data_IF_383659611097
#
_entry.id   IF_383659611097
#
_cell.length_a   1.000
_cell.length_b   1.000
_cell.length_c   1.000
_cell.angle_alpha   90.00
_cell.angle_beta   90.00
_cell.angle_gamma   90.00
#
_symmetry.space_group_name_H-M   'P 1'
#
loop_
_entity.id
_entity.type
_entity.pdbx_description
1 polymer ?
#
# COMPACT_ATOMS: atom_id res chain seq x y z
N UNK A 1 8.96 -58.23 -2.71
CA UNK A 1 8.42 -56.71 -2.64
C UNK A 1 7.55 -57.38 -1.48
N UNK A 2 8.31 -56.73 -0.76
CA UNK A 2 7.17 -56.88 0.43
C UNK A 2 6.13 -56.03 0.87
N UNK A 3 5.02 -56.20 1.83
CA UNK A 3 3.51 -56.02 1.59
C UNK A 3 4.06 -55.11 2.49
N UNK A 4 4.95 -54.70 3.30
CA UNK A 4 4.93 -53.45 5.09
C UNK A 4 5.99 -52.29 4.01
N UNK A 5 6.69 -52.48 2.96
CA UNK A 5 7.31 -51.40 1.88
C UNK A 5 6.31 -50.53 1.33
N UNK A 6 5.68 -51.54 1.01
CA UNK A 6 4.66 -50.73 -0.36
C UNK A 6 3.42 -49.84 0.67
N UNK A 7 2.81 -50.60 1.59
CA UNK A 7 2.42 -49.86 2.74
C UNK A 7 2.72 -48.21 3.53
N UNK A 8 4.22 -48.81 3.03
CA UNK A 8 5.02 -47.27 3.46
C UNK A 8 4.90 -45.70 2.83
N UNK A 9 4.89 -46.84 1.08
CA UNK A 9 4.96 -45.61 0.37
C UNK A 9 3.49 -44.87 0.32
N UNK A 10 2.79 -46.15 0.25
CA UNK A 10 1.40 -45.22 0.20
C UNK A 10 0.94 -43.99 1.17
N UNK A 11 1.57 -44.58 2.26
CA UNK A 11 1.48 -43.35 3.60
C UNK A 11 2.18 -42.26 3.63
N UNK A 12 3.28 -42.68 2.78
CA UNK A 12 4.13 -41.25 2.20
C UNK A 12 3.73 -40.09 1.40
N UNK A 13 3.35 -41.12 0.63
CA UNK A 13 2.56 -40.37 -0.91
C UNK A 13 1.58 -40.09 -0.52
N UNK A 14 0.56 -40.19 0.82
CA UNK A 14 -0.78 -39.71 1.46
C UNK A 14 -0.42 -38.60 2.05
N UNK A 15 0.48 -38.00 3.11
CA UNK A 15 1.44 -37.03 3.44
C UNK A 15 1.56 -36.07 2.67
N UNK A 16 2.73 -36.77 1.50
CA UNK A 16 3.10 -35.75 0.21
C UNK A 16 1.83 -34.72 -0.76
N UNK A 17 0.45 -35.75 -0.63
CA UNK A 17 -0.46 -34.63 -1.34
C UNK A 17 -1.19 -34.28 0.05
N UNK A 18 -1.31 -34.13 0.87
CA UNK A 18 -2.09 -33.65 1.83
C UNK A 18 -1.16 -32.42 2.19
N UNK A 19 0.12 -32.08 1.79
CA UNK A 19 0.94 -31.21 2.58
C UNK A 19 0.94 -30.60 1.05
N UNK A 20 1.06 -31.06 -0.11
CA UNK A 20 0.95 -30.35 -1.57
C UNK A 20 -0.43 -29.73 -1.38
N UNK A 21 -1.56 -30.34 -1.60
CA UNK A 21 -2.66 -29.46 -1.35
C UNK A 21 -3.02 -28.06 -0.03
N UNK A 22 -2.41 -27.81 0.72
CA UNK A 22 -1.77 -26.74 1.79
C UNK A 22 -0.39 -25.80 1.32
N UNK A 23 0.17 -26.31 0.15
CA UNK A 23 1.17 -25.26 -0.32
C UNK A 23 0.65 -24.76 -1.85
N UNK A 24 -0.46 -25.71 -2.52
CA UNK A 24 -0.77 -24.93 -3.36
C UNK A 24 -1.87 -23.62 -3.29
N UNK A 25 -2.58 -23.93 -2.35
CA UNK A 25 -3.59 -22.60 -2.01
C UNK A 25 -2.63 -21.30 -1.56
N UNK A 26 -1.83 -21.72 -0.73
CA UNK A 26 -0.77 -20.80 0.29
C UNK A 26 -0.15 -20.14 -0.91
N UNK A 27 0.62 -20.73 -1.73
CA UNK A 27 1.31 -20.14 -2.95
C UNK A 27 0.39 -19.77 -4.46
N UNK A 28 -0.82 -20.05 -4.48
CA UNK A 28 -1.84 -19.06 -5.04
C UNK A 28 -2.48 -17.93 -4.64
N UNK A 29 -2.22 -18.02 -3.36
CA UNK A 29 -2.66 -16.89 -2.55
C UNK A 29 -1.46 -16.18 -1.75
N UNK A 30 -0.17 -16.73 -1.84
CA UNK A 30 0.88 -15.75 -1.59
C UNK A 30 2.31 -15.43 -2.38
N UNK A 31 2.23 -15.28 -3.62
CA UNK A 31 3.43 -14.92 -3.67
C UNK A 31 4.31 -14.79 -5.23
N UNK A 32 4.01 -14.07 -6.11
CA UNK A 32 4.98 -14.05 -7.68
C UNK A 32 5.75 -13.11 -7.05
N UNK A 33 6.96 -13.66 -6.66
CA UNK A 33 7.87 -12.87 -6.40
C UNK A 33 9.02 -12.59 -7.70
N UNK A 34 9.45 -11.38 -7.80
CA UNK A 34 10.36 -10.42 -8.11
C UNK A 34 11.50 -11.11 -9.11
N UNK A 35 11.24 -11.06 -10.12
CA UNK A 35 12.79 -10.14 -10.90
C UNK A 35 12.78 -8.29 -10.99
N UNK A 36 13.44 -7.36 -10.40
CA UNK A 36 14.00 -6.83 -10.65
C UNK A 36 15.89 -7.05 -11.58
N UNK A 37 15.50 -6.48 -12.61
CA UNK A 37 17.03 -6.48 -12.94
C UNK A 37 18.00 -5.79 -13.23
N UNK A 38 19.09 -6.04 -12.12
CA UNK A 38 20.11 -5.11 -11.60
C UNK A 38 20.93 -4.26 -11.82
N UNK A 39 20.59 -4.83 -13.78
CA UNK A 39 21.40 -4.10 -14.74
C UNK A 39 21.29 -2.74 -15.24
N UNK A 40 20.35 -2.28 -14.97
CA UNK A 40 20.46 -1.07 -15.06
C UNK A 40 20.99 0.29 -13.98
N UNK A 41 21.45 0.10 -13.11
CA UNK A 41 22.51 0.90 -12.12
C UNK A 41 23.79 1.08 -11.98
N UNK A 42 24.07 0.83 -13.52
CA UNK A 42 25.71 0.63 -13.63
C UNK A 42 25.93 1.56 -14.80
N UNK A 43 24.91 2.14 -15.32
CA UNK A 43 25.25 3.20 -16.57
C UNK A 43 25.03 4.90 -16.02
N UNK A 44 24.63 4.93 -14.63
CA UNK A 44 24.53 6.18 -14.05
C UNK A 44 25.94 7.36 -13.56
N UNK A 45 27.14 6.12 -13.76
CA UNK A 45 28.39 6.52 -12.97
C UNK A 45 29.36 7.28 -13.49
N UNK A 46 29.39 7.35 -15.07
CA UNK A 46 30.80 7.27 -15.79
C UNK A 46 30.26 8.50 -17.19
N UNK A 47 31.17 9.52 -17.06
CA UNK A 47 30.97 10.54 -17.92
C UNK A 47 30.50 11.77 -17.43
N UNK A 48 31.10 12.36 -16.74
CA UNK A 48 32.02 13.90 -16.98
C UNK A 48 32.06 14.44 -17.70
N UNK A 49 31.19 16.21 -18.14
CA UNK A 49 32.24 17.21 -18.63
C UNK A 49 31.67 18.40 -18.26
N UNK A 50 32.11 19.95 -18.30
CA UNK A 50 32.57 20.45 -17.07
C UNK A 50 31.96 21.89 -17.11
N UNK A 51 31.66 22.54 -16.05
CA UNK A 51 31.46 23.84 -15.54
C UNK A 51 31.97 25.10 -16.69
N UNK A 52 31.09 26.08 -16.89
CA UNK A 52 31.83 27.44 -17.30
C UNK A 52 31.31 28.55 -15.78
N UNK A 53 32.46 28.79 -15.90
CA UNK A 53 32.32 30.33 -14.69
C UNK A 53 31.76 31.26 -14.82
N UNK A 54 31.39 31.81 -14.06
CA UNK A 54 30.59 33.75 -13.87
C UNK A 54 31.41 34.53 -14.84
N UNK A 55 31.20 35.55 -14.84
CA UNK A 55 31.19 36.32 -13.90
C UNK A 55 29.92 37.45 -13.51
N UNK A 56 30.20 38.56 -12.41
CA UNK A 56 30.08 39.55 -11.75
C UNK A 56 28.56 39.93 -11.67
N UNK A 57 27.75 40.30 -10.73
CA UNK A 57 27.69 42.28 -10.18
C UNK A 57 26.84 42.69 -10.28
N UNK A 58 26.06 43.07 -9.06
CA UNK A 58 25.40 44.72 -8.47
C UNK A 58 24.07 45.02 -9.47
N UNK A 59 23.11 45.06 -8.73
CA UNK A 59 22.81 46.00 -7.81
C UNK A 59 21.30 46.70 -7.41
N UNK A 60 21.61 46.68 -6.41
CA UNK A 60 20.04 46.86 -5.70
C UNK A 60 19.41 48.47 -5.80
N UNK A 61 18.03 48.20 -6.12
CA UNK A 61 17.62 49.50 -6.33
C UNK A 61 15.69 48.96 -5.74
N UNK A 62 15.52 50.23 -5.40
CA UNK A 62 14.33 50.65 -4.30
C UNK A 62 12.87 50.10 -5.48
N UNK A 63 11.55 49.77 -4.51
CA UNK A 63 10.35 49.96 -5.33
C UNK A 63 9.68 51.27 -5.44
N UNK A 64 8.71 50.96 -6.72
CA UNK A 64 7.12 52.11 -6.37
C UNK A 64 6.04 51.26 -6.04
N UNK A 65 5.55 52.09 -5.26
CA UNK A 65 4.28 52.02 -5.14
C UNK A 65 3.00 52.27 -5.49
N UNK A 66 1.51 51.98 -5.14
CA UNK A 66 0.57 51.65 -6.28
C UNK A 66 -0.24 52.82 -6.39
N UNK A 67 -1.14 52.22 -7.86
CA UNK A 67 -2.05 53.19 -8.56
C UNK A 67 -2.80 52.21 -9.59
N UNK A 68 -3.53 52.02 -9.83
CA UNK A 68 -5.30 52.15 -9.30
C UNK A 68 -6.21 51.79 -10.90
N UNK A 69 -7.04 51.87 -10.63
CA UNK A 69 -8.39 51.53 -11.53
C UNK A 69 -8.80 50.69 -13.20
N UNK A 70 -9.63 49.97 -12.89
CA UNK A 70 -10.83 49.29 -13.78
C UNK A 70 -10.93 49.74 -15.33
N UNK A 71 -11.20 48.77 -16.33
CA UNK A 71 -12.23 49.24 -17.03
C UNK A 71 -12.23 47.41 -17.40
N UNK A 72 -13.52 47.43 -17.19
CA UNK A 72 -14.60 45.76 -17.84
C UNK A 72 -14.51 45.90 -19.59
N UNK A 73 -14.66 44.38 -19.45
CA UNK A 73 -15.38 43.65 -20.28
C UNK A 73 -15.77 42.46 -20.61
N UNK A 74 -16.40 42.09 -20.16
CA UNK A 74 -17.88 41.66 -20.04
C UNK A 74 -17.48 39.95 -21.26
N UNK A 75 -17.41 38.58 -20.86
CA UNK A 75 -18.14 37.73 -21.68
C UNK A 75 -17.05 36.82 -22.91
N UNK A 76 -16.57 35.90 -21.94
CA UNK A 76 -16.99 34.24 -22.22
C UNK A 76 -16.51 32.81 -21.45
N UNK A 77 -17.55 32.23 -21.33
CA UNK A 77 -17.10 30.67 -21.43
C UNK A 77 -15.69 30.55 -21.93
N UNK A 78 -15.05 30.26 -21.35
CA UNK A 78 -13.68 29.88 -21.66
C UNK A 78 -13.58 28.54 -20.03
N UNK A 79 -13.39 27.19 -19.80
CA UNK A 79 -13.30 25.77 -19.04
C UNK A 79 -11.64 26.57 -19.01
N UNK A 80 -11.58 26.81 -17.90
CA UNK A 80 -9.70 26.76 -17.58
C UNK A 80 -9.50 25.93 -17.57
N UNK A 81 -8.85 25.01 -18.68
CA UNK A 81 -8.00 23.90 -18.23
C UNK A 81 -7.40 24.17 -17.41
N UNK A 82 -7.67 23.14 -15.98
CA UNK A 82 -6.74 23.59 -15.06
C UNK A 82 -5.81 22.38 -15.44
N UNK A 83 -4.69 22.98 -15.74
CA UNK A 83 -3.53 22.37 -15.98
C UNK A 83 -3.66 21.42 -14.19
N UNK A 84 -2.99 20.44 -14.54
CA UNK A 84 -2.94 19.34 -13.45
C UNK A 84 -1.89 19.72 -12.47
N UNK A 85 -1.99 19.97 -11.43
CA UNK A 85 -0.58 20.28 -10.37
C UNK A 85 0.24 19.12 -10.11
N UNK A 86 1.79 19.86 -10.04
CA UNK A 86 2.71 18.77 -9.81
C UNK A 86 2.40 17.82 -9.49
N UNK A 87 2.50 16.44 -9.31
CA UNK A 87 2.00 15.40 -8.21
C UNK A 87 2.71 14.96 -7.09
N UNK A 88 1.63 15.03 -6.36
CA UNK A 88 1.47 15.31 -5.03
C UNK A 88 2.58 14.62 -4.15
N UNK A 89 3.51 15.15 -3.86
CA UNK A 89 4.74 14.71 -3.50
C UNK A 89 4.35 13.84 -2.47
N UNK A 90 3.96 12.56 -2.33
CA UNK A 90 3.23 11.52 -1.66
C UNK A 90 3.94 11.82 0.30
N UNK A 91 3.22 11.91 0.85
CA UNK A 91 3.80 11.82 2.19
C UNK A 91 3.80 10.49 2.99
N UNK A 92 4.81 9.53 2.59
CA UNK A 92 5.14 7.93 3.09
C UNK A 92 5.42 8.16 4.65
N UNK A 93 5.35 8.98 5.39
CA UNK A 93 5.17 9.09 6.74
C UNK A 93 3.87 8.58 7.21
N UNK A 94 3.23 9.34 7.13
CA UNK A 94 1.41 9.37 7.11
C UNK A 94 0.44 8.41 6.68
N UNK A 95 0.80 6.90 6.73
CA UNK A 95 0.21 5.90 6.05
C UNK A 95 0.09 4.80 6.95
N UNK A 96 -0.80 3.49 6.47
CA UNK A 96 -0.75 2.55 7.31
C UNK A 96 0.17 1.62 6.87
N UNK A 97 0.98 0.34 7.80
CA UNK A 97 2.14 -0.47 6.87
C UNK A 97 0.90 -1.79 6.73
N UNK A 98 1.21 -2.56 5.69
CA UNK A 98 0.17 -4.09 5.52
C UNK A 98 1.21 -4.90 6.72
N UNK A 99 0.07 -5.16 8.07
CA UNK A 99 0.76 -5.71 9.00
C UNK A 99 0.55 -7.43 8.65
N UNK A 100 0.09 -7.83 7.36
CA UNK A 100 -0.14 -9.47 7.13
C UNK A 100 1.64 -9.76 6.51
N UNK A 101 2.36 -8.91 6.35
CA UNK A 101 3.61 -8.95 5.83
C UNK A 101 4.42 -9.52 7.33
N UNK A 102 4.03 -9.34 8.53
CA UNK A 102 4.63 -10.33 9.78
C UNK A 102 3.85 -11.85 9.37
N UNK A 103 4.63 -12.47 9.86
CA UNK A 103 4.07 -13.96 9.57
C UNK A 103 3.81 -14.33 10.57
N UNK A 104 2.45 -14.74 10.67
CA UNK A 104 1.14 -15.33 11.74
C UNK A 104 0.36 -14.18 11.42
N UNK A 105 0.14 -13.04 10.96
CA UNK A 105 -0.54 -12.04 10.99
C UNK A 105 -1.52 -12.17 9.65
N UNK A 106 -2.73 -12.66 9.91
CA UNK A 106 -3.59 -12.65 8.65
C UNK A 106 -4.46 -11.34 8.80
N UNK A 107 -5.30 -11.16 7.65
CA UNK A 107 -6.49 -10.10 7.82
C UNK A 107 -6.96 -9.74 9.25
N UNK A 108 -7.62 -11.11 9.88
CA UNK A 108 -7.98 -10.98 10.80
C UNK A 108 -7.62 -10.27 11.94
N UNK A 109 -6.83 -10.60 11.94
CA UNK A 109 -5.79 -10.43 13.05
C UNK A 109 -5.57 -8.29 12.87
N UNK A 110 -4.44 -8.15 11.77
CA UNK A 110 -4.78 -7.24 11.34
C UNK A 110 -5.48 -6.18 11.36
N UNK A 111 -7.37 -6.20 10.88
CA UNK A 111 -8.08 -5.71 11.36
C UNK A 111 -8.35 -4.72 13.07
N UNK A 112 -7.71 -6.55 13.72
CA UNK A 112 -8.65 -6.29 14.97
C UNK A 112 -7.41 -4.63 15.41
N UNK A 113 -6.00 -5.32 14.59
CA UNK A 113 -4.87 -4.48 15.43
C UNK A 113 -5.22 -2.89 15.08
N UNK A 114 -5.60 -2.67 13.99
CA UNK A 114 -6.16 -1.36 13.28
C UNK A 114 -7.34 -0.29 14.07
N UNK A 115 -8.43 -1.79 14.57
CA UNK A 115 -9.47 -1.41 15.33
C UNK A 115 -9.08 -0.57 16.96
N UNK A 116 -7.70 -0.78 17.09
CA UNK A 116 -7.08 -0.77 18.19
C UNK A 116 -6.22 0.46 18.55
N UNK A 117 -6.00 0.85 16.95
CA UNK A 117 -5.20 2.30 17.00
C UNK A 117 -3.72 1.29 16.35
N UNK A 118 -3.31 0.66 16.16
CA UNK A 118 -2.25 -0.55 15.88
C UNK A 118 -1.93 -0.28 14.32
N UNK A 119 -1.41 0.92 13.58
CA UNK A 119 -1.40 0.76 12.12
C UNK A 119 -0.30 0.33 11.38
N UNK A 120 1.13 0.46 12.32
CA UNK A 120 1.95 0.87 11.63
C UNK A 120 2.86 -0.10 12.24
N UNK A 121 4.22 -1.29 11.35
CA UNK A 121 5.61 -1.63 11.82
C UNK A 121 5.63 -1.13 13.33
N UNK A 122 6.10 -0.15 13.49
CA UNK A 122 6.84 0.15 14.38
C UNK A 122 5.77 0.34 15.74
N UNK A 123 4.55 0.74 15.70
CA UNK A 123 3.75 0.66 16.15
C UNK A 123 3.47 -0.70 17.29
N UNK A 124 3.46 -1.74 16.12
CA UNK A 124 3.73 -2.94 16.29
C UNK A 124 4.34 -3.78 17.32
N UNK A 125 5.90 -3.02 16.65
CA UNK A 125 7.06 -3.83 17.29
C UNK A 125 7.38 -3.47 18.97
N UNK A 126 6.31 -2.40 19.86
CA UNK A 126 6.39 -2.12 21.18
C UNK A 126 5.27 -1.98 21.37
N UNK A 127 4.40 -3.30 21.16
CA UNK A 127 3.06 -3.80 22.04
C UNK A 127 3.84 -5.53 22.51
N UNK A 128 3.38 -5.33 23.70
CA UNK A 128 4.03 -6.73 24.36
C UNK A 128 2.93 -8.03 23.59
N UNK A 129 3.58 -9.21 23.76
CA UNK A 129 3.21 -10.22 23.29
C UNK A 129 1.78 -10.93 24.07
N UNK A 130 1.67 -10.44 25.38
CA UNK A 130 0.42 -10.51 25.90
C UNK A 130 -0.55 -9.57 25.97
N UNK A 131 -0.01 -8.49 24.88
CA UNK A 131 -1.52 -7.44 24.78
C UNK A 131 -1.64 -7.98 23.44
N UNK A 132 -0.66 -8.43 22.58
CA UNK A 132 -1.04 -8.78 21.29
C UNK A 132 -2.15 -10.20 21.38
N UNK A 133 -1.76 -11.29 21.89
CA UNK A 133 -2.54 -12.21 22.48
C UNK A 133 -4.07 -11.56 22.61
N UNK A 134 -4.32 -10.87 23.27
CA UNK A 134 -5.70 -10.42 23.85
C UNK A 134 -6.51 -9.45 23.03
N UNK A 135 -5.72 -8.38 22.13
CA UNK A 135 -5.94 -7.71 21.18
C UNK A 135 -6.35 -8.75 19.68
N UNK A 136 -5.52 -9.36 19.19
CA UNK A 136 -6.15 -10.13 18.17
C UNK A 136 -6.89 -11.45 18.22
N UNK A 137 -7.02 -11.96 19.79
CA UNK A 137 -7.49 -12.86 19.90
C UNK A 137 -7.11 -14.55 19.22
N UNK A 138 -5.34 -14.09 19.15
CA UNK A 138 -4.93 -15.22 18.42
C UNK A 138 -5.29 -16.87 18.55
N UNK A 139 -4.95 -17.71 17.82
CA UNK A 139 -5.12 -18.93 18.36
C UNK A 139 -3.93 -19.69 19.04
N UNK A 140 -4.34 -20.79 19.71
CA UNK A 140 -3.18 -21.56 20.66
C UNK A 140 -2.11 -21.69 19.90
N UNK A 141 -0.81 -21.35 19.74
CA UNK A 141 0.39 -21.69 19.01
C UNK A 141 0.82 -20.71 18.16
N UNK A 142 -0.09 -19.50 17.98
CA UNK A 142 0.50 -18.07 17.27
C UNK A 142 1.60 -17.49 18.32
N UNK A 143 3.18 -17.14 17.50
CA UNK A 143 3.96 -16.75 18.33
C UNK A 143 3.76 -15.42 18.18
N UNK A 144 3.27 -14.35 19.19
CA UNK A 144 3.13 -12.98 19.18
C UNK A 144 4.81 -12.45 19.76
N UNK A 145 5.67 -13.17 20.34
CA UNK A 145 6.34 -12.39 20.48
C UNK A 145 7.05 -12.34 18.93
N UNK A 146 7.26 -13.35 18.34
CA UNK A 146 7.88 -13.15 16.62
C UNK A 146 7.09 -12.33 16.11
N UNK A 147 6.15 -11.68 16.04
CA UNK A 147 5.36 -10.79 15.29
C UNK A 147 6.35 -9.26 16.00
N UNK A 148 6.18 -8.85 17.54
CA UNK A 148 7.00 -7.81 17.57
C UNK A 148 8.65 -7.54 16.68
N UNK A 149 9.23 -8.93 17.00
CA UNK A 149 9.92 -8.97 16.77
C UNK A 149 10.52 -8.48 15.13
N UNK A 150 9.72 -9.31 14.14
CA UNK A 150 9.27 -8.85 12.71
C UNK A 150 9.13 -7.53 12.44
N UNK A 151 8.09 -7.54 13.05
CA UNK A 151 7.63 -5.95 12.94
C UNK A 151 8.44 -5.10 13.41
N UNK A 152 9.30 -5.14 13.91
CA UNK A 152 10.68 -4.07 14.49
C UNK A 152 11.72 -4.05 13.30
N UNK A 153 11.82 -5.18 12.46
CA UNK A 153 12.67 -5.49 11.40
C UNK A 153 11.81 -5.06 10.20
N UNK A 154 10.76 -5.33 9.83
CA UNK A 154 10.22 -4.10 8.79
C UNK A 154 10.27 -2.75 9.19
N UNK A 155 10.14 -2.77 9.92
CA UNK A 155 9.88 -0.87 10.05
C UNK A 155 11.37 -0.42 10.19
N UNK A 156 12.32 -1.05 10.40
CA UNK A 156 13.76 -0.95 10.24
C UNK A 156 13.78 -0.83 8.75
N UNK A 157 13.91 -1.53 8.09
CA UNK A 157 14.10 -2.31 6.63
C UNK A 157 13.57 -1.52 5.46
N UNK A 158 12.45 -0.86 5.51
CA UNK A 158 11.64 0.06 5.19
C UNK A 158 11.62 1.40 5.70
N UNK A 159 12.32 2.22 6.45
CA UNK A 159 12.67 3.41 7.24
C UNK A 159 11.55 3.79 8.05
N UNK A 160 10.57 3.03 8.64
CA UNK A 160 9.53 3.68 9.17
C UNK A 160 9.49 3.44 10.37
N UNK A 161 10.93 3.56 11.24
CA UNK A 161 10.47 3.96 12.60
C UNK A 161 10.26 5.03 13.11
N UNK A 162 9.48 5.36 13.85
CA UNK A 162 8.62 6.03 14.07
C UNK A 162 7.17 7.05 13.25
N UNK A 163 7.04 6.15 12.23
CA UNK A 163 5.40 6.05 11.58
C UNK A 163 4.73 6.26 12.13
N UNK A 164 3.82 7.13 11.63
CA UNK A 164 2.38 7.17 12.67
C UNK A 164 0.94 7.00 11.62
N UNK A 165 0.35 6.80 11.49
CA UNK A 165 -1.36 6.99 10.87
C UNK A 165 -2.25 7.85 11.98
N UNK A 166 -3.02 8.65 10.92
CA UNK A 166 -3.79 9.51 11.76
C UNK A 166 -4.99 9.44 10.98
N UNK A 167 -4.98 8.73 9.85
CA UNK A 167 -6.28 8.88 8.76
C UNK A 167 -7.23 7.60 9.26
N UNK A 168 -8.59 7.50 8.39
CA UNK A 168 -9.61 6.58 8.96
C UNK A 168 -9.29 5.31 8.80
N UNK A 169 -9.98 3.96 9.41
CA UNK A 169 -9.56 3.05 10.00
C UNK A 169 -9.75 2.41 8.14
N UNK A 170 -8.14 1.52 7.61
CA UNK A 170 -8.05 1.02 6.45
C UNK A 170 -9.10 -0.03 6.24
N UNK A 171 -9.81 -0.25 5.17
CA UNK A 171 -10.23 -1.33 4.92
C UNK A 171 -9.48 -2.36 3.83
N UNK A 172 -9.40 -3.52 3.55
CA UNK A 172 -9.33 -4.04 2.61
C UNK A 172 -9.31 -3.96 1.05
N UNK A 173 -8.54 -2.92 0.80
CA UNK A 173 -8.70 -3.30 -0.90
C UNK A 173 -8.54 -4.12 -1.73
N UNK A 174 -7.68 -5.11 -1.37
CA UNK A 174 -7.44 -6.14 -2.09
C UNK A 174 -8.99 -7.51 -2.38
N UNK A 175 -10.26 -6.83 -1.35
CA UNK A 175 -11.33 -7.65 -1.89
C UNK A 175 -11.78 -7.46 -3.22
N UNK A 176 -11.54 -6.31 -3.76
CA UNK A 176 -11.46 -5.49 -5.20
C UNK A 176 -11.15 -6.15 -6.45
N UNK A 177 -11.72 -7.02 -6.80
CA UNK A 177 -11.31 -7.97 -8.40
C UNK A 177 -9.70 -6.86 -9.08
N UNK A 178 -8.71 -7.56 -8.97
CA UNK A 178 -7.59 -7.11 -10.12
C UNK A 178 -6.77 -6.12 -8.94
N UNK A 179 -7.39 -5.42 -7.95
CA UNK A 179 -6.35 -4.85 -6.85
C UNK A 179 -5.76 -5.93 -6.34
N UNK A 180 -4.10 -6.36 -6.15
CA UNK A 180 -3.44 -6.53 -5.25
C UNK A 180 -2.74 -5.95 -4.05
N UNK A 181 -1.76 -6.74 -3.31
CA UNK A 181 -1.12 -5.80 -1.95
C UNK A 181 -0.33 -4.62 -2.37
N UNK A 182 0.28 -4.48 -3.68
CA UNK A 182 1.35 -3.82 -4.39
C UNK A 182 0.30 -2.50 -5.08
N UNK A 183 -0.57 -3.22 -5.75
CA UNK A 183 -1.74 -1.27 -5.71
C UNK A 183 -2.34 -1.26 -4.79
N UNK A 184 -2.76 -2.26 -3.09
CA UNK A 184 -3.31 -1.49 -2.27
C UNK A 184 -2.38 -0.58 -1.59
N UNK A 185 -0.83 -0.82 -1.77
CA UNK A 185 0.26 0.07 -1.00
C UNK A 185 0.34 1.22 -1.37
N UNK A 186 0.30 0.97 -2.85
CA UNK A 186 0.27 2.31 -3.57
C UNK A 186 -1.00 3.48 -3.46
N UNK A 187 -2.25 2.35 -3.33
CA UNK A 187 -3.31 3.43 -2.98
C UNK A 187 -3.66 4.27 -1.76
N UNK A 188 -3.00 3.38 -1.14
CA UNK A 188 -2.67 3.44 0.50
C UNK A 188 -1.80 4.91 0.86
N UNK A 189 -0.59 4.96 0.05
CA UNK A 189 0.89 5.86 -0.41
C UNK A 189 -0.33 7.06 -0.98
N UNK A 190 -0.91 7.18 -1.84
CA UNK A 190 -1.68 8.19 -2.03
C UNK A 190 -2.55 8.61 -1.57
N UNK A 191 -3.29 8.44 -0.25
CA UNK A 191 -4.24 8.57 0.55
C UNK A 191 -5.59 7.97 0.38
N UNK A 192 -5.51 7.28 -0.23
CA UNK A 192 -6.77 6.47 -0.48
C UNK A 192 -7.22 4.48 0.53
N UNK A 193 -7.85 5.01 1.28
CA UNK A 193 -7.70 3.99 2.66
C UNK A 193 -8.90 3.22 2.23
N UNK A 194 -9.82 3.74 1.83
CA UNK A 194 -10.84 3.03 2.12
C UNK A 194 -11.71 2.91 0.96
N UNK A 195 -12.66 2.05 0.65
CA UNK A 195 -13.76 1.73 -0.34
C UNK A 195 -14.49 3.06 -1.01
N UNK A 196 -15.23 3.72 -0.17
CA UNK A 196 -15.39 5.62 -0.45
C UNK A 196 -14.35 6.38 -0.80
N UNK A 197 -13.29 6.09 -0.68
CA UNK A 197 -12.16 7.06 -1.23
C UNK A 197 -11.74 6.69 -2.43
N UNK A 198 -11.48 5.32 -2.66
CA UNK A 198 -11.47 4.54 -3.92
C UNK A 198 -13.03 4.65 -5.00
N UNK A 199 -13.80 5.03 -4.66
CA UNK A 199 -15.04 4.88 -5.48
C UNK A 199 -15.25 6.56 -5.59
N UNK A 200 -14.84 7.06 -5.19
CA UNK A 200 -14.68 9.07 -5.71
C UNK A 200 -13.58 9.14 -6.62
N UNK A 201 -12.82 8.47 -6.89
CA UNK A 201 -11.73 8.63 -7.68
C UNK A 201 -12.19 8.77 -9.67
N UNK A 202 -11.24 8.86 -10.16
CA UNK A 202 -11.73 8.81 -12.10
C UNK A 202 -10.30 7.68 -11.97
N UNK A 203 -10.92 7.25 -13.43
CA UNK A 203 -10.04 5.95 -14.14
C UNK A 203 -8.57 6.97 -14.14
N UNK A 204 -8.41 8.26 -14.68
CA UNK A 204 -7.41 8.70 -14.73
C UNK A 204 -6.44 9.15 -13.76
N UNK A 205 -6.83 9.36 -12.22
CA UNK A 205 -6.38 9.79 -11.25
C UNK A 205 -6.08 8.13 -10.99
N UNK A 206 -6.47 7.13 -10.59
CA UNK A 206 -5.96 5.87 -10.22
C UNK A 206 -4.68 5.59 -11.58
N UNK A 207 -4.68 5.93 -12.88
CA UNK A 207 -3.66 5.55 -13.64
C UNK A 207 -2.61 6.57 -13.11
N UNK A 208 -2.44 7.78 -12.60
CA UNK A 208 -1.50 8.37 -12.15
C UNK A 208 -0.87 7.78 -10.95
N UNK A 209 -1.75 7.06 -10.13
CA UNK A 209 -1.19 6.44 -8.56
C UNK A 209 -0.35 5.35 -9.43
N UNK A 210 -1.26 4.43 -9.62
CA UNK A 210 -0.61 3.31 -10.18
C UNK A 210 0.58 3.49 -11.25
N UNK A 211 1.76 2.92 -10.72
CA UNK A 211 2.70 2.66 -11.69
C UNK A 211 2.35 2.51 -13.14
N UNK A 212 2.69 2.80 -14.33
CA UNK A 212 2.44 2.87 -15.85
C UNK A 212 3.36 1.16 -15.77
N UNK A 213 4.17 0.52 -15.46
CA UNK A 213 5.18 -0.63 -15.31
C UNK A 213 4.49 -1.54 -14.95
N UNK A 214 3.51 -1.35 -13.63
CA UNK A 214 2.44 -2.39 -13.23
C UNK A 214 0.97 -2.46 -13.58
N UNK A 215 0.62 -1.74 -14.30
CA UNK A 215 -0.58 -1.14 -15.23
C UNK A 215 -0.52 -1.78 -16.65
N UNK A 216 -0.66 -3.26 -16.81
CA UNK A 216 -0.57 -4.22 -17.62
C UNK A 216 -1.96 -3.35 -17.77
N UNK A 217 -2.32 -4.32 -19.57
CA UNK A 217 -3.54 -3.91 -20.46
C UNK A 217 -4.80 -4.30 -19.62
N UNK A 218 -4.60 -4.93 -18.48
CA UNK A 218 -5.56 -6.10 -17.96
C UNK A 218 -6.49 -5.11 -16.87
N UNK A 219 -5.38 -4.28 -16.47
CA UNK A 219 -6.09 -2.89 -15.33
C UNK A 219 -7.32 -2.40 -16.00
N UNK A 220 -8.11 -2.53 -15.33
CA UNK A 220 -9.62 -2.33 -15.47
C UNK A 220 -10.15 -1.22 -14.11
N UNK A 221 -9.48 0.28 -13.88
CA UNK A 221 -10.03 0.82 -13.43
C UNK A 221 -11.33 1.59 -13.09
N UNK A 222 -12.18 1.34 -14.13
CA UNK A 222 -13.72 1.47 -14.33
C UNK A 222 -14.39 0.33 -13.37
N UNK A 223 -13.99 -0.88 -13.71
CA UNK A 223 -14.40 -2.12 -12.43
C UNK A 223 -14.23 -2.00 -11.02
N UNK A 224 -12.41 -1.63 -10.92
CA UNK A 224 -12.57 -0.95 -9.60
C UNK A 224 -13.39 -0.20 -8.82
N UNK A 225 -13.40 1.17 -9.47
CA UNK A 225 -14.46 2.01 -8.84
C UNK A 225 -15.83 1.78 -8.50
N UNK A 226 -16.27 0.43 -9.51
CA UNK A 226 -17.70 0.20 -9.25
C UNK A 226 -17.59 -1.07 -8.31
N UNK A 227 -16.92 -2.02 -7.97
CA UNK A 227 -17.05 -2.91 -6.96
C UNK A 227 -16.45 -1.65 -5.24
N UNK A 228 -15.51 -1.02 -5.66
CA UNK A 228 -15.66 0.15 -4.41
C UNK A 228 -16.78 0.22 -4.01
N UNK A 229 -18.09 1.11 -5.08
CA UNK A 229 -19.03 1.79 -4.64
C UNK A 229 -20.09 0.74 -4.03
N UNK A 230 -19.80 -0.74 -4.29
CA UNK A 230 -20.44 -1.56 -3.84
C UNK A 230 -20.12 -2.17 -2.51
N UNK A 231 -18.85 -2.50 -2.20
CA UNK A 231 -18.24 -2.90 -1.20
C UNK A 231 -18.55 -1.55 0.19
N UNK A 232 -19.02 -0.09 -0.58
CA UNK A 232 -19.16 0.32 0.38
C UNK A 232 -20.62 0.75 1.16
N UNK A 233 -20.78 0.00 -0.11
CA UNK A 233 -22.88 0.05 0.51
C UNK A 233 -23.11 -1.04 1.38
N UNK A 234 -22.54 -2.38 0.95
CA UNK A 234 -22.65 -3.40 1.74
C UNK A 234 -21.88 -3.12 3.23
N UNK A 235 -20.67 -2.45 3.34
CA UNK A 235 -19.94 -1.88 4.58
C UNK A 235 -20.83 -0.94 5.59
N UNK A 236 -21.73 -0.51 4.98
CA UNK A 236 -22.05 1.11 5.65
C UNK A 236 -23.96 0.81 5.80
N UNK A 237 -24.61 0.00 5.04
CA UNK A 237 -25.77 -0.18 4.93
C UNK A 237 -26.42 -1.33 5.69
N UNK A 238 -25.51 -2.40 6.53
CA UNK A 238 -25.95 -3.57 7.14
C UNK A 238 -25.11 -2.68 8.85
N UNK A 239 -26.31 -2.66 9.67
CA UNK A 239 -25.23 -2.51 11.31
C UNK A 239 -23.90 -3.07 11.12
N UNK A 240 -22.85 -2.16 11.36
CA UNK A 240 -21.48 -2.39 11.79
C UNK A 240 -21.61 -3.92 12.19
N UNK A 241 -20.87 -4.99 11.95
CA UNK A 241 -20.84 -6.08 12.23
C UNK A 241 -20.87 -6.38 13.75
N UNK A 242 -21.50 -6.89 14.42
CA UNK A 242 -21.78 -7.18 15.93
C UNK A 242 -20.91 -8.39 15.43
N UNK A 243 -19.30 -8.25 16.35
CA UNK A 243 -18.82 -9.22 16.23
C UNK A 243 -18.43 -9.61 17.66
#
# INVERSE_FOLDING_TARGET
MDLTSLLGYILVGLLFGWVSSTLVEWVWYRGRRRRIDLSAMSSAARGTQPLPEGPAAQTFGAPPGPAAAATAQTGRRGRRDAQPGPPVAQDLSNRPDNLTAVYGIGGLYELRLYQVGIFTWDQLSRVDAESLQQITRALPGSDTRAWTEQARELAQANNRIGAVYDGPLPEDLTRIAGVDQVFEDELYAAGIFTYRQLAERTPDELARIIPAHLAGEELDFVSWIVQADSLRDEYYTDEPPIL
#
